data_IF_531493833275
#
_entry.id   IF_531493833275
#
_cell.length_a   1.000
_cell.length_b   1.000
_cell.length_c   1.000
_cell.angle_alpha   90.00
_cell.angle_beta   90.00
_cell.angle_gamma   90.00
#
_symmetry.space_group_name_H-M   'P 1'
#
loop_
_entity.id
_entity.type
_entity.pdbx_description
1 polymer ?
#
# COMPACT_ATOMS: atom_id res chain seq x y z
N UNK A 1 -14.44 5.64 15.26
CA UNK A 1 -14.94 5.22 14.42
C UNK A 1 -14.98 5.36 12.72
N UNK A 2 -15.09 4.36 11.65
CA UNK A 2 -14.75 4.24 10.69
C UNK A 2 -15.90 4.58 9.57
N UNK A 3 -15.92 5.30 8.92
CA UNK A 3 -17.29 5.53 8.34
C UNK A 3 -16.92 5.41 6.92
N UNK A 4 -17.84 5.09 6.05
CA UNK A 4 -17.72 5.30 4.86
C UNK A 4 -18.52 6.71 4.38
N UNK A 5 -17.53 7.40 3.50
CA UNK A 5 -17.91 9.05 2.86
C UNK A 5 -17.65 8.80 1.65
N UNK A 6 -17.92 8.37 0.87
CA UNK A 6 -17.79 8.21 -0.81
C UNK A 6 -18.48 8.48 -1.02
N UNK A 7 -19.86 9.10 -1.10
CA UNK A 7 -21.29 10.03 -1.49
C UNK A 7 -21.19 11.37 -0.72
N UNK A 8 -19.96 11.60 0.09
CA UNK A 8 -20.08 12.89 0.88
C UNK A 8 -19.13 13.58 -0.36
N UNK A 9 -19.07 15.00 -0.34
CA UNK A 9 -18.44 16.06 -1.26
C UNK A 9 -17.38 16.44 -0.22
N UNK A 10 -16.08 16.04 -0.97
CA UNK A 10 -14.52 16.70 -0.18
C UNK A 10 -14.31 16.17 1.11
N UNK A 11 -14.69 14.61 1.12
CA UNK A 11 -14.72 13.38 2.26
C UNK A 11 -13.63 12.34 2.03
N UNK A 12 -13.53 12.38 1.01
CA UNK A 12 -12.22 11.28 -0.16
C UNK A 12 -13.68 9.93 0.38
N UNK A 13 -13.04 8.87 0.50
CA UNK A 13 -13.85 7.22 0.40
C UNK A 13 -13.96 6.87 1.86
N UNK A 14 -13.09 7.09 2.62
CA UNK A 14 -13.44 6.60 4.06
C UNK A 14 -12.91 8.05 4.96
N UNK A 15 -13.27 7.81 6.47
CA UNK A 15 -12.68 9.08 7.45
C UNK A 15 -12.80 7.93 8.08
N UNK A 16 -11.56 7.82 9.11
CA UNK A 16 -11.17 7.81 10.48
C UNK A 16 -11.10 8.54 11.67
N UNK A 17 -12.19 8.35 12.34
CA UNK A 17 -12.42 9.17 13.56
C UNK A 17 -12.13 8.43 15.11
N UNK A 18 -11.17 9.14 15.74
CA UNK A 18 -10.72 8.61 17.48
C UNK A 18 -10.61 9.83 17.94
N UNK A 19 -10.91 9.32 19.08
CA UNK A 19 -11.01 10.24 20.66
C UNK A 19 -9.88 10.85 20.93
N UNK A 20 -9.04 11.77 20.69
CA UNK A 20 -7.99 12.32 20.89
C UNK A 20 -6.88 11.94 19.70
N UNK A 21 -6.68 11.46 18.51
CA UNK A 21 -6.44 11.15 18.07
C UNK A 21 -6.72 12.47 16.45
N UNK A 22 -5.62 13.20 15.32
CA UNK A 22 -5.94 13.58 14.18
C UNK A 22 -7.72 12.83 13.77
N UNK A 23 -8.30 12.92 12.97
CA UNK A 23 -9.12 12.70 12.04
C UNK A 23 -8.15 12.15 10.57
N UNK A 24 -8.38 11.14 9.99
CA UNK A 24 -7.92 10.65 8.66
C UNK A 24 -8.81 10.76 8.08
N UNK A 25 -8.80 11.31 6.59
CA UNK A 25 -9.14 10.74 5.82
C UNK A 25 -8.31 10.22 4.50
N UNK A 26 -8.88 9.42 3.64
CA UNK A 26 -8.60 7.80 2.82
C UNK A 26 -9.26 8.23 1.51
N UNK A 27 -8.55 8.18 0.78
CA UNK A 27 -9.10 8.58 -0.94
C UNK A 27 -7.96 7.22 -1.51
N UNK A 28 -8.94 6.74 -2.31
CA UNK A 28 -8.52 5.40 -2.69
C UNK A 28 -8.85 5.35 -4.03
N UNK A 29 -8.17 4.97 -5.27
CA UNK A 29 -7.54 5.34 -6.38
C UNK A 29 -7.45 4.17 -7.45
N UNK A 30 -8.10 3.67 -8.34
CA UNK A 30 -8.20 2.42 -8.82
C UNK A 30 -7.63 2.64 -10.55
N UNK A 31 -6.48 3.48 -10.73
CA UNK A 31 -6.12 3.79 -11.56
C UNK A 31 -5.03 2.77 -12.43
N UNK A 32 -5.51 2.54 -13.47
CA UNK A 32 -4.06 1.66 -14.41
C UNK A 32 -3.15 2.17 -14.84
N UNK A 33 -3.09 3.44 -14.37
CA UNK A 33 -1.63 4.98 -14.51
C UNK A 33 -1.15 5.21 -13.70
N UNK A 34 -0.37 5.82 -13.13
CA UNK A 34 -0.26 6.85 -12.09
C UNK A 34 -1.55 7.36 -11.59
N UNK A 35 -1.80 7.90 -10.36
CA UNK A 35 -2.80 8.67 -10.16
C UNK A 35 -2.49 10.14 -10.35
N UNK A 36 -2.65 10.81 -11.61
CA UNK A 36 -2.61 12.22 -11.70
C UNK A 36 -2.32 13.17 -10.88
N UNK A 37 -1.54 14.34 -11.22
CA UNK A 37 -1.24 15.24 -10.04
C UNK A 37 -2.47 16.37 -9.69
N UNK A 38 -3.30 16.12 -10.74
CA UNK A 38 -4.86 17.03 -10.16
C UNK A 38 -5.30 16.44 -9.32
N UNK A 39 -5.59 14.94 -9.05
CA UNK A 39 -6.35 14.04 -7.88
C UNK A 39 -5.46 14.05 -6.67
N UNK A 40 -3.90 14.15 -6.81
CA UNK A 40 -3.31 14.28 -5.67
C UNK A 40 -3.75 16.02 -4.85
N UNK A 41 -3.72 16.95 -5.92
CA UNK A 41 -4.08 18.21 -5.58
C UNK A 41 -5.47 18.11 -4.87
N UNK A 42 -6.25 17.83 -5.40
CA UNK A 42 -7.53 17.23 -4.79
C UNK A 42 -7.89 16.60 -3.13
N UNK A 43 -7.05 15.69 -3.30
CA UNK A 43 -6.79 14.93 -1.94
C UNK A 43 -6.28 16.25 -1.13
N UNK A 44 -5.12 16.67 -1.14
CA UNK A 44 -4.96 17.69 -0.65
C UNK A 44 -5.65 18.46 0.02
N UNK A 45 -6.45 19.40 -1.01
CA UNK A 45 -7.79 20.47 -0.81
C UNK A 45 -8.53 19.63 0.27
N UNK A 46 -9.04 18.49 0.13
CA UNK A 46 -10.01 17.33 0.74
C UNK A 46 -9.26 17.39 2.33
N UNK A 47 -8.47 16.93 2.38
CA UNK A 47 -7.78 16.84 3.69
C UNK A 47 -7.68 18.26 4.37
N UNK A 48 -7.27 19.79 3.45
CA UNK A 48 -7.37 21.01 4.27
C UNK A 48 -8.61 21.40 4.61
N UNK A 49 -9.55 21.03 3.74
CA UNK A 49 -11.20 21.56 4.16
C UNK A 49 -11.30 20.22 5.37
N UNK A 50 -11.24 19.41 5.68
CA UNK A 50 -11.32 18.61 6.64
C UNK A 50 -10.38 19.03 7.97
N UNK A 51 -9.72 19.51 7.92
CA UNK A 51 -8.46 20.06 8.67
C UNK A 51 -7.95 18.44 9.05
N UNK A 52 -7.76 17.81 8.78
CA UNK A 52 -7.38 16.04 8.91
C UNK A 52 -5.76 15.98 8.10
N UNK A 53 -5.32 14.43 8.97
CA UNK A 53 -4.42 14.13 7.99
C UNK A 53 -4.83 13.37 7.14
N UNK A 54 -4.55 12.70 6.01
CA UNK A 54 -4.31 11.47 4.87
C UNK A 54 -3.77 10.46 4.54
N UNK A 55 -4.76 9.50 3.90
CA UNK A 55 -3.59 8.74 3.08
C UNK A 55 -4.36 8.62 1.86
N UNK A 56 -3.50 8.94 0.79
CA UNK A 56 -4.19 8.28 -0.49
C UNK A 56 -2.94 7.33 -1.34
N UNK A 57 -4.11 6.59 -1.72
CA UNK A 57 -3.58 4.81 -2.15
C UNK A 57 -4.38 4.85 -3.77
N UNK A 58 -3.22 4.52 -4.59
CA UNK A 58 -3.91 3.54 -5.70
C UNK A 58 -3.56 1.89 -5.44
N UNK A 59 -4.25 1.11 -6.32
CA UNK A 59 -4.41 -0.26 -5.91
C UNK A 59 -3.45 -0.95 -7.05
N UNK A 60 -3.36 -0.12 -8.48
CA UNK A 60 -2.94 -1.08 -9.28
C UNK A 60 -1.60 -0.48 -9.68
N UNK A 61 -1.35 0.78 -9.79
CA UNK A 61 -0.17 1.17 -10.01
C UNK A 61 0.29 2.72 -9.12
N UNK A 62 1.11 3.54 -9.47
CA UNK A 62 1.83 4.21 -8.78
C UNK A 62 0.81 5.76 -8.53
N UNK A 63 1.47 7.04 -7.93
CA UNK A 63 0.88 8.09 -7.38
C UNK A 63 1.94 9.21 -8.21
N UNK A 64 1.88 9.92 -9.11
CA UNK A 64 2.34 11.04 -9.28
C UNK A 64 3.39 11.78 -8.73
N UNK A 65 5.04 11.47 -9.12
CA UNK A 65 6.17 11.69 -7.98
C UNK A 65 6.00 11.73 -6.81
N UNK A 66 5.20 10.66 -6.27
CA UNK A 66 5.65 9.77 -5.13
C UNK A 66 5.89 8.39 -5.09
N UNK A 67 6.72 7.95 -3.90
CA UNK A 67 7.32 6.41 -4.01
C UNK A 67 6.40 5.82 -2.95
N UNK A 68 6.47 4.36 -3.48
CA UNK A 68 5.59 3.04 -3.68
C UNK A 68 4.97 3.54 -1.84
N UNK A 69 5.41 3.83 -1.13
CA UNK A 69 5.17 4.25 -0.03
C UNK A 69 5.98 5.30 0.81
N UNK A 70 5.41 6.66 0.59
CA UNK A 70 5.88 7.99 1.31
C UNK A 70 4.79 8.49 2.49
N UNK A 71 5.75 9.22 3.15
CA UNK A 71 4.64 9.92 4.49
C UNK A 71 5.63 11.41 4.02
N UNK A 72 4.84 12.21 3.50
CA UNK A 72 4.85 13.62 3.81
C UNK A 72 4.28 14.33 5.19
N UNK A 73 4.63 15.61 5.40
CA UNK A 73 4.34 16.30 6.28
C UNK A 73 4.32 17.59 6.16
N UNK A 74 3.30 18.54 5.92
CA UNK A 74 2.92 20.03 5.91
C UNK A 74 1.89 20.16 6.80
N UNK A 75 2.22 21.71 7.19
CA UNK A 75 1.28 22.15 7.99
C UNK A 75 0.60 21.45 8.63
N UNK A 76 1.78 20.85 9.49
CA UNK A 76 0.64 20.00 10.92
C UNK A 76 0.39 18.31 10.09
N UNK A 77 -0.03 18.69 9.11
CA UNK A 77 -1.11 17.40 8.46
C UNK A 77 0.14 16.14 7.89
N UNK A 78 -0.38 15.60 7.93
CA UNK A 78 0.46 13.74 7.71
C UNK A 78 -0.30 13.27 6.85
N UNK A 79 0.25 13.56 5.34
CA UNK A 79 -0.09 12.83 4.38
C UNK A 79 0.90 11.39 3.94
N UNK A 80 0.25 10.56 3.84
CA UNK A 80 1.16 8.97 3.59
C UNK A 80 0.08 8.64 2.01
N UNK A 81 1.12 8.20 1.03
CA UNK A 81 1.00 7.52 0.03
C UNK A 81 1.18 5.94 -0.01
N UNK A 82 0.07 5.19 -0.24
CA UNK A 82 0.03 3.82 -0.63
C UNK A 82 -0.10 3.44 -2.35
N UNK A 83 1.34 3.23 -3.00
CA UNK A 83 1.04 2.55 -4.17
C UNK A 83 0.86 1.37 -4.95
N UNK A 84 0.14 0.80 -5.73
CA UNK A 84 0.72 -0.52 -5.67
C UNK A 84 0.04 -1.51 -4.61
N UNK A 85 -0.74 -1.51 -4.19
CA UNK A 85 -0.86 -2.21 -2.42
C UNK A 85 -1.67 -3.41 -2.92
N UNK A 86 -1.81 -3.47 -4.07
CA UNK A 86 -2.89 -5.07 -4.20
C UNK A 86 -4.00 -5.67 -3.23
N UNK A 87 -4.74 -5.16 -2.91
CA UNK A 87 -5.77 -5.00 -1.99
C UNK A 87 -4.87 -5.78 -0.13
N UNK A 88 -3.68 -5.03 0.45
CA UNK A 88 -2.97 -5.53 1.32
C UNK A 88 -2.93 -4.55 2.38
N UNK A 89 -3.90 -5.56 3.70
CA UNK A 89 -4.05 -3.80 4.52
C UNK A 89 -3.64 -4.15 5.39
N UNK A 90 -1.82 -4.33 5.09
CA UNK A 90 -1.03 -4.02 6.54
C UNK A 90 -0.79 -2.53 6.25
N UNK A 91 -0.01 -2.04 4.68
CA UNK A 91 0.26 -0.71 4.73
C UNK A 91 -0.83 0.30 5.29
N UNK A 92 -2.08 -0.15 5.00
CA UNK A 92 -3.05 0.75 5.90
C UNK A 92 -3.51 0.65 7.57
N UNK A 93 -2.79 -0.56 7.70
CA UNK A 93 -2.83 -0.47 9.43
C UNK A 93 -1.41 0.23 9.66
N UNK A 94 -0.22 0.21 9.13
CA UNK A 94 0.66 1.04 9.37
C UNK A 94 0.65 2.41 9.16
N UNK A 95 0.27 2.69 8.19
CA UNK A 95 -0.31 4.28 7.57
C UNK A 95 -1.08 5.09 8.61
N UNK A 96 -2.06 4.20 9.27
CA UNK A 96 -2.96 4.84 10.57
C UNK A 96 -1.94 5.02 12.00
N UNK A 97 -1.28 3.96 11.95
CA UNK A 97 -0.24 3.90 13.52
C UNK A 97 0.33 4.99 13.46
N UNK A 98 1.18 5.36 11.77
CA UNK A 98 2.03 6.27 11.76
C UNK A 98 1.66 7.74 12.00
N UNK A 99 0.49 8.00 10.88
CA UNK A 99 -0.38 9.09 11.30
C UNK A 99 -0.24 9.50 12.95
N UNK A 100 -0.53 8.45 13.36
CA UNK A 100 -1.48 8.82 14.83
C UNK A 100 0.03 8.95 15.95
N UNK A 101 1.53 8.01 15.66
CA UNK A 101 2.54 8.40 16.32
C UNK A 101 3.38 9.65 16.29
N UNK A 102 3.49 9.86 14.54
CA UNK A 102 3.72 11.51 14.82
C UNK A 102 2.76 12.60 15.01
N UNK A 103 1.20 12.51 15.24
CA UNK A 103 0.44 13.95 15.75
C UNK A 103 1.00 13.36 17.17
N UNK A 104 1.06 12.71 17.41
CA UNK A 104 1.18 12.75 19.35
C UNK A 104 2.99 13.42 19.22
N UNK A 105 4.14 13.62 18.63
CA UNK A 105 5.51 13.80 18.73
C UNK A 105 4.94 15.17 18.74
N UNK A 106 4.13 15.50 17.66
CA UNK A 106 3.87 17.10 17.29
C UNK A 106 3.15 17.41 18.35
N UNK A 107 2.11 16.86 18.65
CA UNK A 107 1.73 17.61 19.98
C UNK A 107 2.44 17.36 20.85
N UNK A 108 3.27 16.70 21.85
CA UNK A 108 4.18 17.17 22.72
C UNK A 108 5.01 17.56 22.79
N UNK A 109 5.73 18.05 21.16
CA UNK A 109 6.95 18.75 21.01
C UNK A 109 6.50 20.44 21.06
N UNK A 110 5.61 20.68 21.55
CA UNK A 110 5.29 22.31 21.06
C UNK A 110 5.85 23.28 21.30
N UNK A 111 6.42 23.18 22.09
CA UNK A 111 8.02 24.27 23.05
C UNK A 111 9.14 24.65 21.82
N UNK A 112 9.34 23.80 21.16
CA UNK A 112 10.77 23.54 20.28
C UNK A 112 10.28 23.33 18.71
N UNK A 113 9.76 23.27 17.94
CA UNK A 113 8.80 22.58 16.82
C UNK A 113 9.79 22.59 15.66
N UNK A 114 10.44 23.97 15.43
CA UNK A 114 10.99 24.20 14.09
C UNK A 114 12.18 23.35 13.57
N UNK A 115 13.10 23.23 14.27
CA UNK A 115 14.62 22.39 14.05
C UNK A 115 14.69 21.36 14.55
N UNK A 116 14.39 20.39 15.50
CA UNK A 116 14.47 19.01 16.03
C UNK A 116 13.44 18.21 14.84
N UNK A 117 12.05 18.36 14.42
CA UNK A 117 11.45 17.84 13.95
C UNK A 117 12.03 17.64 12.36
N UNK A 118 12.83 18.10 12.20
CA UNK A 118 12.73 18.40 10.24
C UNK A 118 13.67 16.77 10.84
N UNK A 119 15.01 17.30 11.67
CA UNK A 119 15.76 16.12 11.28
C UNK A 119 15.74 14.80 11.99
N UNK A 120 14.73 15.23 12.77
CA UNK A 120 13.93 13.41 13.25
C UNK A 120 13.11 12.99 12.15
N UNK A 121 12.25 14.10 11.37
CA UNK A 121 11.76 13.16 10.91
C UNK A 121 12.47 12.68 9.27
N UNK A 122 13.20 13.36 8.68
CA UNK A 122 14.25 12.86 7.72
C UNK A 122 14.75 11.57 8.32
N UNK A 123 14.86 11.07 9.43
CA UNK A 123 15.68 10.02 9.78
C UNK A 123 14.51 9.28 9.93
N UNK A 124 13.23 9.23 10.47
CA UNK A 124 11.93 8.04 10.31
C UNK A 124 11.93 8.03 8.86
N UNK A 125 12.32 8.71 8.10
CA UNK A 125 11.62 8.41 6.52
C UNK A 125 13.04 8.13 6.23
N UNK A 126 14.17 7.89 5.80
CA UNK A 126 15.18 7.31 5.69
C UNK A 126 14.92 5.58 6.65
N UNK A 127 14.61 5.88 7.26
CA UNK A 127 14.44 4.38 8.04
C UNK A 127 13.67 3.46 7.43
N UNK A 128 12.20 4.20 7.20
CA UNK A 128 11.28 3.56 6.31
C UNK A 128 11.56 3.06 5.31
N UNK A 129 12.06 4.41 4.02
CA UNK A 129 12.60 3.67 3.08
C UNK A 129 13.38 2.48 2.81
N UNK A 130 14.43 2.77 3.69
CA UNK A 130 14.80 1.31 3.93
C UNK A 130 14.43 0.02 4.63
N UNK A 131 13.56 0.44 4.75
CA UNK A 131 12.59 -0.61 5.80
C UNK A 131 11.81 -1.16 4.44
N UNK A 132 11.14 -0.51 3.67
CA UNK A 132 10.51 -1.10 2.37
C UNK A 132 11.54 -1.62 1.33
N UNK A 133 12.72 -1.32 1.46
CA UNK A 133 13.25 -1.44 0.39
C UNK A 133 13.70 -3.07 0.50
N UNK A 134 14.22 -3.40 1.62
CA UNK A 134 14.52 -4.30 2.32
C UNK A 134 13.28 -5.37 2.43
N UNK A 135 11.64 -5.13 2.52
CA UNK A 135 10.41 -6.06 2.43
C UNK A 135 10.70 -6.22 1.02
N UNK A 136 10.75 -5.71 0.12
CA UNK A 136 10.30 -5.71 -1.57
C UNK A 136 11.52 -6.76 -2.43
N UNK A 137 12.56 -6.98 -1.09
CA UNK A 137 13.72 -7.57 -1.58
C UNK A 137 13.22 -8.80 -1.04
N UNK A 138 12.62 -9.03 -0.01
CA UNK A 138 12.47 -10.12 0.35
C UNK A 138 11.41 -10.72 -0.17
N UNK A 139 10.33 -10.03 -0.29
CA UNK A 139 9.31 -10.43 -0.95
C UNK A 139 9.75 -10.83 -2.62
N UNK A 140 10.63 -10.14 -3.06
CA UNK A 140 11.11 -10.59 -4.48
C UNK A 140 12.14 -12.66 -4.64
N UNK A 141 12.56 -12.31 -3.54
CA UNK A 141 13.15 -14.01 -2.87
C UNK A 141 12.14 -14.91 -2.79
N UNK A 142 10.97 -14.53 -2.05
CA UNK A 142 9.79 -15.32 -2.06
C UNK A 142 9.47 -15.56 -3.17
N UNK A 143 8.92 -14.50 -3.91
CA UNK A 143 8.40 -15.23 -5.33
C UNK A 143 9.11 -15.99 -6.14
N UNK A 144 10.70 -15.87 -6.36
CA UNK A 144 11.54 -16.63 -7.02
C UNK A 144 11.52 -18.16 -6.30
N UNK A 145 11.59 -18.08 -5.17
CA UNK A 145 11.41 -19.31 -4.45
C UNK A 145 10.10 -20.20 -4.78
N UNK A 146 8.97 -19.67 -4.70
CA UNK A 146 7.64 -20.32 -5.01
C UNK A 146 7.54 -20.44 -6.62
N UNK A 147 8.20 -19.90 -7.61
CA UNK A 147 8.65 -20.07 -8.72
C UNK A 147 9.72 -21.53 -9.13
N UNK A 148 10.40 -21.25 -8.40
CA UNK A 148 11.56 -22.13 -8.13
C UNK A 148 10.81 -24.08 -7.68
N UNK A 149 10.34 -23.34 -6.85
CA UNK A 149 9.38 -24.86 -6.21
C UNK A 149 8.02 -25.30 -7.31
N UNK A 150 7.52 -24.21 -7.92
CA UNK A 150 6.50 -25.08 -9.07
C UNK A 150 7.48 -26.06 -10.36
N UNK A 151 8.48 -25.05 -10.61
CA UNK A 151 8.70 -25.77 -11.48
C UNK A 151 9.90 -27.10 -11.16
N UNK A 152 9.97 -27.33 -10.13
CA UNK A 152 10.83 -28.84 -9.42
C UNK A 152 9.40 -29.57 -9.50
N UNK A 153 8.12 -28.59 -9.18
CA UNK A 153 7.00 -30.10 -8.61
C UNK A 153 6.90 -30.34 -10.53
N UNK A 154 6.67 -29.68 -11.31
CA UNK A 154 6.40 -29.99 -12.63
C UNK A 154 7.30 -31.16 -13.18
N UNK A 155 8.67 -30.66 -12.59
CA UNK A 155 9.84 -31.50 -13.25
C UNK A 155 9.83 -32.79 -13.21
N UNK A 156 9.28 -33.11 -11.55
CA UNK A 156 9.14 -34.21 -10.52
C UNK A 156 7.96 -35.40 -11.20
N UNK A 157 6.89 -34.40 -11.40
CA UNK A 157 5.78 -34.59 -12.04
C UNK A 157 5.68 -35.12 -13.74
N UNK A 158 6.96 -34.55 -14.41
CA UNK A 158 7.31 -35.19 -15.90
C UNK A 158 8.00 -36.28 -15.81
N UNK A 159 8.94 -36.86 -14.55
CA UNK A 159 9.57 -37.66 -14.75
C UNK A 159 8.47 -39.18 -14.17
N UNK A 160 7.32 -38.59 -12.96
CA UNK A 160 6.78 -39.36 -12.62
C UNK A 160 5.92 -40.21 -14.13
N UNK A 161 5.35 -39.36 -15.03
CA UNK A 161 4.57 -39.61 -16.09
C UNK A 161 5.12 -40.97 -16.76
N UNK A 162 6.68 -40.28 -17.28
CA UNK A 162 7.76 -41.02 -17.97
C UNK A 162 8.00 -42.35 -17.34
N UNK A 163 8.40 -42.50 -16.01
CA UNK A 163 8.47 -43.55 -15.66
C UNK A 163 7.34 -44.73 -15.49
N UNK A 164 6.21 -43.80 -15.22
CA UNK A 164 4.40 -44.84 -15.58
C UNK A 164 4.73 -45.39 -16.44
N UNK A 165 4.99 -45.40 -17.81
CA UNK A 165 4.23 -45.40 -19.15
C UNK A 165 3.59 -44.83 -19.33
N UNK A 166 2.80 -43.65 -18.98
CA UNK A 166 1.65 -42.63 -18.98
C UNK A 166 1.34 -42.48 -20.31
N UNK A 167 2.57 -42.68 -21.07
CA UNK A 167 2.40 -41.98 -22.84
C UNK A 167 1.34 -43.00 -23.46
N UNK A 168 1.64 -44.16 -22.96
CA UNK A 168 0.63 -45.38 -23.81
C UNK A 168 -0.54 -45.36 -23.84
N UNK A 169 -1.01 -44.31 -23.18
CA UNK A 169 -2.87 -44.39 -22.68
C UNK A 169 -3.00 -43.01 -24.28
N UNK A 170 -3.82 -43.99 -25.01
CA UNK A 170 -4.50 -43.31 -25.62
C UNK A 170 -5.55 -42.54 -25.38
N UNK A 171 -5.16 -41.08 -25.81
CA UNK A 171 -6.39 -39.95 -25.52
C UNK A 171 -8.22 -40.50 -26.06
N UNK A 172 -8.67 -40.36 -24.65
CA UNK A 172 -10.07 -40.97 -24.85
C UNK A 172 -10.68 -40.35 -25.55
N UNK A 173 -10.96 -40.45 -26.61
CA UNK A 173 -11.85 -40.18 -27.24
C UNK A 173 -13.50 -40.22 -27.11
N UNK A 174 -14.39 -38.99 -26.81
CA UNK A 174 -15.48 -39.02 -26.50
C UNK A 174 -16.46 -39.50 -27.48
N UNK A 175 -16.98 -40.48 -28.03
CA UNK A 175 -17.86 -41.57 -28.91
C UNK A 175 -18.84 -40.51 -28.86
N UNK A 176 -19.16 -39.43 -28.14
CA UNK A 176 -20.63 -38.32 -28.15
C UNK A 176 -20.11 -37.42 -28.60
N UNK A 177 -18.88 -36.62 -28.56
CA UNK A 177 -19.07 -35.17 -29.44
C UNK A 177 -18.05 -35.44 -30.42
N UNK A 178 -17.99 -36.30 -31.72
CA UNK A 178 -17.92 -36.29 -32.76
C UNK A 178 -17.86 -35.32 -33.63
#
# INVERSE_FOLDING_TARGET
DVTNTSQTPNCGDITIKKENKPDILIDSKNFQSNVPKIDLEKFYRDCELNNCSGILCNVNNGIANKEHFQVDIQDSRIYIYIANHEFDNTFFQLAVKIIYHIHEIIKNNKTNIIEIDKELFERIKIEFNFYNQSFKQHLNIIKQNIISLEQLTMNQLEQFFKRSNFNDLKPFSCSSCG
#
